data_IF_579476338605
#
_entry.id   IF_579476338605
#
_cell.length_a   1.000
_cell.length_b   1.000
_cell.length_c   1.000
_cell.angle_alpha   90.00
_cell.angle_beta   90.00
_cell.angle_gamma   90.00
#
_symmetry.space_group_name_H-M   'P 1'
#
loop_
_entity.id
_entity.type
_entity.pdbx_description
1 polymer ?
#
# COMPACT_ATOMS: atom_id res chain seq x y z
N UNK A 1 19.95 -18.86 -67.49
CA UNK A 1 20.81 -17.96 -66.77
C UNK A 1 19.82 -17.78 -65.67
N UNK A 2 19.44 -18.40 -64.96
CA UNK A 2 19.99 -18.63 -63.50
C UNK A 2 19.28 -17.28 -62.92
N UNK A 3 18.49 -17.39 -61.95
CA UNK A 3 18.60 -17.94 -60.29
C UNK A 3 19.70 -16.87 -59.85
N UNK A 4 19.08 -16.32 -59.48
CA UNK A 4 19.83 -14.93 -58.11
C UNK A 4 18.22 -13.88 -57.84
N UNK A 5 18.03 -13.60 -56.94
CA UNK A 5 16.70 -12.83 -56.29
C UNK A 5 15.73 -13.87 -55.73
N UNK A 6 16.18 -15.03 -55.57
CA UNK A 6 14.74 -15.89 -54.68
C UNK A 6 15.35 -16.32 -53.59
N UNK A 7 16.69 -15.90 -53.00
CA UNK A 7 16.73 -16.90 -51.73
C UNK A 7 17.96 -15.82 -51.09
N UNK A 8 16.82 -14.88 -50.01
CA UNK A 8 17.58 -14.39 -49.17
C UNK A 8 16.29 -13.67 -47.82
N UNK A 9 15.53 -14.61 -47.95
CA UNK A 9 14.43 -14.81 -46.77
C UNK A 9 14.71 -15.77 -45.65
N UNK A 10 16.48 -15.52 -45.60
CA UNK A 10 16.88 -16.59 -44.08
C UNK A 10 17.12 -15.65 -43.04
N UNK A 11 16.24 -16.46 -41.97
CA UNK A 11 15.61 -16.18 -40.77
C UNK A 11 16.62 -16.29 -39.95
N UNK A 12 17.65 -15.23 -39.86
CA UNK A 12 19.21 -15.35 -39.06
C UNK A 12 19.21 -14.13 -39.14
N UNK A 13 19.18 -12.85 -38.54
CA UNK A 13 20.27 -11.79 -37.94
C UNK A 13 19.16 -10.43 -37.25
N UNK A 14 17.97 -11.18 -36.30
CA UNK A 14 17.05 -10.38 -35.44
C UNK A 14 18.26 -10.43 -34.20
N UNK A 15 19.15 -9.67 -34.22
CA UNK A 15 19.57 -9.57 -33.12
C UNK A 15 19.25 -9.38 -31.37
N UNK A 16 19.28 -10.44 -30.67
CA UNK A 16 18.57 -10.69 -29.61
C UNK A 16 19.20 -9.29 -28.66
N UNK A 17 18.77 -8.36 -28.81
CA UNK A 17 18.70 -7.20 -27.79
C UNK A 17 18.34 -7.89 -26.29
N UNK A 18 18.21 -8.63 -25.84
CA UNK A 18 18.49 -8.90 -24.95
C UNK A 18 17.65 -7.56 -23.58
N UNK A 19 16.73 -6.63 -24.07
CA UNK A 19 16.78 -5.45 -22.65
C UNK A 19 17.14 -6.47 -21.54
N UNK A 20 18.39 -6.02 -20.75
CA UNK A 20 18.29 -5.31 -19.30
C UNK A 20 17.55 -4.89 -19.03
N UNK A 21 16.47 -5.15 -18.00
CA UNK A 21 15.81 -4.46 -17.11
C UNK A 21 16.95 -3.35 -16.49
N UNK A 22 16.72 -1.99 -17.18
CA UNK A 22 17.13 -1.02 -16.71
C UNK A 22 16.51 -1.04 -15.36
N UNK A 23 17.22 -0.84 -14.13
CA UNK A 23 16.05 -0.14 -12.97
C UNK A 23 15.62 1.43 -13.67
N UNK A 24 13.95 1.06 -13.34
CA UNK A 24 13.37 2.41 -13.77
C UNK A 24 13.97 3.76 -12.91
N UNK A 25 14.80 3.77 -12.19
CA UNK A 25 15.57 4.65 -11.19
C UNK A 25 16.88 4.35 -11.19
N UNK A 26 17.94 5.34 -11.72
CA UNK A 26 19.14 5.54 -12.07
C UNK A 26 19.49 5.21 -10.47
N UNK A 27 20.41 4.04 -10.28
CA UNK A 27 21.34 3.58 -9.24
C UNK A 27 22.08 4.78 -8.97
N UNK A 28 21.82 5.46 -8.05
CA UNK A 28 22.62 6.76 -7.15
C UNK A 28 21.40 8.13 -6.82
N UNK A 29 19.90 7.99 -7.04
CA UNK A 29 19.20 9.05 -6.75
C UNK A 29 18.28 8.56 -4.93
N UNK A 30 18.81 7.43 -4.43
CA UNK A 30 17.93 6.98 -3.50
C UNK A 30 18.73 8.06 -2.08
N UNK A 31 17.71 8.55 -1.33
CA UNK A 31 18.52 9.65 0.05
C UNK A 31 19.01 8.92 0.46
N UNK A 32 20.25 9.43 0.86
CA UNK A 32 21.53 8.67 2.00
C UNK A 32 20.77 8.30 2.94
N UNK A 33 19.81 8.96 3.58
CA UNK A 33 19.70 8.96 4.98
C UNK A 33 18.74 7.46 5.07
N UNK A 34 17.92 7.21 4.18
CA UNK A 34 17.48 6.26 4.00
C UNK A 34 18.46 4.66 4.56
N UNK A 35 20.02 4.59 4.32
CA UNK A 35 20.89 3.86 4.67
C UNK A 35 21.08 4.08 6.29
N UNK A 36 20.46 4.84 6.84
CA UNK A 36 20.77 5.07 8.24
C UNK A 36 19.15 4.40 8.87
N UNK A 37 18.19 4.19 7.90
CA UNK A 37 17.00 3.87 8.27
C UNK A 37 16.38 2.51 8.41
N UNK A 38 17.87 1.54 8.31
CA UNK A 38 17.45 0.27 8.25
C UNK A 38 17.60 -0.64 6.67
N UNK A 39 17.44 -1.76 6.01
CA UNK A 39 17.84 -2.61 5.12
C UNK A 39 16.80 -2.03 3.92
N UNK A 40 17.14 -1.45 3.15
CA UNK A 40 16.79 -1.59 1.66
C UNK A 40 16.48 -2.54 0.88
N UNK A 41 15.03 -2.79 0.20
CA UNK A 41 14.86 -3.59 -0.76
C UNK A 41 14.51 -2.86 -2.31
N UNK A 42 15.94 -3.41 -2.97
CA UNK A 42 15.59 -2.70 -4.23
C UNK A 42 15.03 -3.96 -5.39
N UNK A 43 15.58 -4.84 -5.28
CA UNK A 43 15.78 -6.34 -6.03
C UNK A 43 15.52 -7.72 -5.87
N UNK A 44 15.77 -7.41 -3.81
CA UNK A 44 15.60 -8.62 -3.18
C UNK A 44 13.68 -10.13 -3.74
N UNK A 45 13.10 -9.12 -4.41
CA UNK A 45 12.21 -10.09 -4.69
C UNK A 45 11.87 -9.73 -6.52
N UNK A 46 12.75 -9.49 -7.03
CA UNK A 46 12.53 -9.25 -8.37
C UNK A 46 12.42 -10.80 -9.37
N UNK A 47 12.66 -11.67 -8.86
CA UNK A 47 12.84 -12.82 -9.12
C UNK A 47 11.47 -13.34 -8.57
N UNK A 48 10.24 -13.78 -9.31
CA UNK A 48 9.34 -14.83 -8.77
C UNK A 48 9.59 -16.11 -9.35
N UNK A 49 9.66 -16.39 -7.93
CA UNK A 49 9.17 -17.98 -7.64
C UNK A 49 8.26 -18.66 -7.93
N UNK A 50 8.40 -20.02 -8.72
CA UNK A 50 7.67 -20.60 -9.21
C UNK A 50 6.59 -21.45 -8.06
N UNK A 51 6.88 -21.08 -6.88
CA UNK A 51 6.25 -21.95 -5.23
C UNK A 51 6.48 -21.13 -4.37
N UNK A 52 5.73 -20.29 -3.26
CA UNK A 52 5.79 -19.68 -2.17
C UNK A 52 5.42 -20.18 -0.96
N UNK A 53 6.31 -20.31 0.18
CA UNK A 53 5.63 -20.72 1.66
C UNK A 53 4.05 -20.36 1.84
N UNK A 54 2.89 -21.35 1.71
CA UNK A 54 1.59 -20.99 1.87
C UNK A 54 1.60 -20.83 3.62
N UNK A 55 1.23 -20.01 4.52
CA UNK A 55 0.67 -19.84 5.51
C UNK A 55 -0.18 -21.03 6.08
N UNK A 56 0.13 -21.17 7.19
CA UNK A 56 -1.54 -22.45 7.85
C UNK A 56 -2.20 -21.53 8.34
N UNK A 57 -2.01 -20.51 8.55
CA UNK A 57 -3.26 -19.41 9.23
C UNK A 57 -3.94 -18.49 8.30
N UNK A 58 -5.03 -17.90 7.99
CA UNK A 58 -5.26 -17.33 6.79
C UNK A 58 -4.90 -15.80 7.04
N UNK A 59 -4.59 -14.97 5.89
CA UNK A 59 -4.35 -13.50 5.68
C UNK A 59 -5.80 -12.84 5.53
N UNK A 60 -5.93 -11.96 6.74
CA UNK A 60 -6.59 -11.00 6.44
C UNK A 60 -6.06 -9.75 5.68
N UNK A 61 -6.41 -9.33 4.85
CA UNK A 61 -6.29 -8.15 3.98
C UNK A 61 -6.48 -6.83 4.91
N UNK A 62 -6.25 -5.79 5.54
CA UNK A 62 -6.93 -4.68 6.17
C UNK A 62 -6.69 -3.05 5.06
N UNK A 63 -7.42 -2.52 4.39
CA UNK A 63 -7.33 -1.68 3.56
C UNK A 63 -7.13 -0.51 4.24
N UNK A 64 -6.37 0.66 3.79
CA UNK A 64 -6.12 2.31 3.94
C UNK A 64 -7.47 3.05 4.12
N UNK A 65 -6.93 4.42 4.37
CA UNK A 65 -8.20 5.40 4.06
C UNK A 65 -8.48 5.47 2.29
N UNK A 66 -9.55 5.97 2.13
CA UNK A 66 -10.47 5.65 0.45
C UNK A 66 -9.99 4.32 0.24
N UNK A 67 -10.12 3.51 1.15
CA UNK A 67 -9.99 1.85 0.06
C UNK A 67 -11.90 1.78 0.20
N UNK A 68 -12.05 0.85 -1.07
CA UNK A 68 -12.80 0.39 -1.48
C UNK A 68 -13.20 -1.24 -1.91
N UNK A 69 -13.16 -1.95 -1.38
CA UNK A 69 -13.42 -3.56 -1.63
C UNK A 69 -13.74 -3.86 -3.01
N UNK A 70 -14.81 -3.08 -3.95
CA UNK A 70 -14.97 -2.83 -5.01
C UNK A 70 -15.91 -1.94 -5.74
N UNK A 71 -15.01 -0.72 -6.00
CA UNK A 71 -15.98 -0.25 -6.64
C UNK A 71 -16.76 -0.52 -7.83
N UNK A 72 -18.03 -0.83 -7.57
CA UNK A 72 -18.69 -0.91 -9.21
C UNK A 72 -19.16 0.10 -9.99
N UNK A 73 -17.65 0.19 -10.96
CA UNK A 73 -18.10 1.51 -12.02
C UNK A 73 -18.88 1.56 -12.71
N UNK A 74 -20.05 1.04 -12.88
CA UNK A 74 -21.19 0.97 -13.90
C UNK A 74 -21.09 -0.18 -14.16
N UNK A 75 -22.89 -0.86 -13.87
CA UNK A 75 -24.01 -1.77 -14.33
C UNK A 75 -23.31 -3.04 -14.12
N UNK A 76 -23.80 -4.19 -14.04
CA UNK A 76 -23.57 -5.56 -14.21
C UNK A 76 -22.68 -6.18 -14.96
N UNK A 77 -21.73 -5.21 -15.49
CA UNK A 77 -20.59 -5.73 -17.29
C UNK A 77 -19.18 -5.26 -16.39
N UNK A 78 -19.23 -4.26 -15.65
CA UNK A 78 -17.98 -4.04 -15.14
C UNK A 78 -17.00 -4.63 -14.11
N UNK A 79 -16.32 -5.74 -14.16
CA UNK A 79 -15.39 -6.18 -13.08
C UNK A 79 -15.19 -4.87 -11.67
N UNK A 80 -15.51 -4.84 -10.88
CA UNK A 80 -15.46 -3.38 -9.99
C UNK A 80 -13.71 -3.09 -9.82
N UNK A 81 -12.98 -2.44 -9.15
CA UNK A 81 -11.93 -1.88 -8.90
C UNK A 81 -11.71 -2.69 -7.44
N UNK A 82 -10.56 -3.14 -7.42
CA UNK A 82 -10.25 -3.73 -6.14
C UNK A 82 -9.40 -2.64 -5.73
N UNK A 83 -9.23 -2.70 -4.01
CA UNK A 83 -8.03 -2.40 -3.61
C UNK A 83 -6.83 -2.97 -3.68
N UNK A 84 -7.20 -4.27 -3.78
CA UNK A 84 -5.65 -4.88 -3.57
C UNK A 84 -5.33 -5.32 -4.82
N UNK A 85 -5.03 -5.09 -6.01
CA UNK A 85 -5.02 -5.28 -7.40
C UNK A 85 -3.98 -6.65 -8.06
N UNK A 86 -4.96 -7.95 -7.85
CA UNK A 86 -4.28 -8.73 -8.35
C UNK A 86 -3.52 -9.34 -7.05
N UNK A 87 -3.03 -8.84 -6.09
CA UNK A 87 -2.75 -9.20 -4.91
C UNK A 87 -3.36 -10.20 -4.02
N UNK A 88 -4.83 -9.99 -4.15
CA UNK A 88 -5.80 -10.99 -3.60
C UNK A 88 -5.85 -12.57 -4.58
N UNK A 89 -5.61 -12.20 -5.95
CA UNK A 89 -5.66 -13.46 -6.55
C UNK A 89 -4.70 -14.23 -6.69
N UNK A 90 -3.24 -13.41 -6.08
CA UNK A 90 -1.91 -13.86 -6.76
C UNK A 90 -2.03 -14.98 -5.26
N UNK A 91 -1.92 -14.53 -3.71
CA UNK A 91 -2.14 -15.14 -2.57
C UNK A 91 -3.26 -16.72 -2.72
N UNK A 92 -4.38 -16.38 -3.34
CA UNK A 92 -5.34 -17.54 -3.87
C UNK A 92 -4.28 -18.58 -4.44
N UNK A 93 -3.95 -18.03 -5.62
CA UNK A 93 -3.34 -18.92 -6.58
C UNK A 93 -2.33 -19.77 -5.79
N UNK A 94 -1.61 -18.97 -5.05
CA UNK A 94 -0.67 -19.63 -3.96
C UNK A 94 -1.28 -20.63 -2.65
N UNK A 95 -2.21 -20.87 -2.79
CA UNK A 95 -3.29 -21.70 -1.85
C UNK A 95 -3.21 -21.05 -0.67
N UNK A 96 -3.57 -19.97 -0.46
CA UNK A 96 -3.70 -18.87 0.58
C UNK A 96 -5.30 -18.62 0.83
N UNK A 97 -5.59 -19.38 2.02
CA UNK A 97 -7.02 -18.27 2.91
C UNK A 97 -6.86 -16.96 2.73
N UNK A 98 -7.69 -15.95 1.79
CA UNK A 98 -7.45 -14.60 1.95
C UNK A 98 -8.88 -14.00 2.47
N UNK A 99 -8.77 -12.90 3.54
CA UNK A 99 -9.96 -12.83 4.27
C UNK A 99 -9.78 -11.19 3.68
N UNK A 100 -11.02 -10.60 3.24
CA UNK A 100 -11.08 -9.25 2.66
C UNK A 100 -11.65 -8.94 3.89
N UNK A 101 -11.16 -7.55 4.67
CA UNK A 101 -12.01 -7.05 5.59
C UNK A 101 -12.55 -5.58 4.81
N UNK A 102 -13.93 -5.18 5.35
CA UNK A 102 -14.75 -4.25 4.55
C UNK A 102 -14.50 -2.82 5.74
N UNK A 103 -13.77 -1.99 5.26
CA UNK A 103 -14.25 -0.76 6.72
C UNK A 103 -14.74 0.34 5.99
N UNK A 104 -14.89 1.59 6.70
CA UNK A 104 -15.78 2.93 6.18
C UNK A 104 -14.30 3.45 5.59
N UNK A 105 -14.65 3.86 4.18
CA UNK A 105 -13.69 4.67 3.40
C UNK A 105 -12.69 5.58 4.28
N UNK A 106 -13.64 6.35 5.08
CA UNK A 106 -13.13 7.81 5.31
C UNK A 106 -13.52 8.07 7.06
N UNK A 107 -14.05 6.62 8.23
CA UNK A 107 -14.36 7.06 8.75
C UNK A 107 -13.17 7.03 10.01
N UNK A 108 -13.43 7.26 11.13
CA UNK A 108 -11.91 7.27 12.35
C UNK A 108 -12.12 6.12 12.69
N UNK A 109 -10.36 5.89 13.56
CA UNK A 109 -10.04 4.75 13.58
C UNK A 109 -10.60 4.14 14.15
N UNK A 110 -11.46 4.54 15.36
CA UNK A 110 -12.45 3.68 16.34
C UNK A 110 -13.44 2.73 15.60
N UNK A 111 -14.08 3.24 14.75
CA UNK A 111 -15.44 2.92 13.74
C UNK A 111 -14.71 1.75 13.17
N UNK A 112 -13.86 2.16 12.13
CA UNK A 112 -13.09 1.18 11.13
C UNK A 112 -12.33 0.07 11.94
N UNK A 113 -11.44 0.50 13.26
CA UNK A 113 -11.44 -0.91 14.02
C UNK A 113 -12.33 -1.63 14.42
N UNK A 114 -13.53 -1.25 14.87
CA UNK A 114 -14.95 -1.96 15.10
C UNK A 114 -15.31 -2.50 14.17
N UNK A 115 -15.54 -2.11 12.76
CA UNK A 115 -15.62 -2.89 11.69
C UNK A 115 -15.29 -3.63 11.24
N UNK A 116 -13.59 -3.56 11.67
CA UNK A 116 -12.76 -4.86 11.27
C UNK A 116 -12.66 -5.94 11.96
N UNK A 117 -12.92 -5.81 13.07
CA UNK A 117 -13.32 -6.76 14.24
C UNK A 117 -14.60 -7.38 14.12
N UNK A 118 -15.02 -7.07 13.81
CA UNK A 118 -16.43 -7.68 13.12
C UNK A 118 -16.13 -8.99 12.41
N UNK A 119 -15.86 -8.20 10.61
CA UNK A 119 -15.59 -8.96 9.61
C UNK A 119 -15.14 -10.22 9.82
N UNK A 120 -13.42 -9.92 10.86
CA UNK A 120 -12.51 -11.03 10.81
C UNK A 120 -13.33 -12.12 11.76
N UNK A 121 -14.15 -11.89 13.24
CA UNK A 121 -14.95 -12.39 13.60
C UNK A 121 -15.91 -13.55 12.97
N UNK A 122 -16.73 -13.06 12.38
CA UNK A 122 -17.40 -13.08 11.19
C UNK A 122 -17.26 -14.24 10.14
N UNK A 123 -15.83 -13.73 9.57
CA UNK A 123 -15.10 -14.18 8.24
C UNK A 123 -14.02 -15.38 8.74
N UNK A 124 -13.25 -15.30 9.90
CA UNK A 124 -12.71 -16.18 9.98
C UNK A 124 -13.05 -17.62 10.61
N UNK A 125 -14.36 -17.59 11.31
CA UNK A 125 -14.95 -19.00 11.53
C UNK A 125 -14.36 -19.37 12.81
N UNK A 126 -13.93 -18.85 13.49
CA UNK A 126 -12.97 -19.24 14.63
C UNK A 126 -11.28 -19.53 14.43
N UNK A 127 -10.61 -19.65 13.34
CA UNK A 127 -9.61 -20.18 13.00
C UNK A 127 -8.71 -18.38 13.50
N UNK A 128 -7.41 -18.73 13.80
CA UNK A 128 -6.47 -17.72 13.78
C UNK A 128 -6.25 -17.18 13.03
N UNK A 129 -5.25 -15.70 12.63
CA UNK A 129 -5.32 -15.18 11.96
C UNK A 129 -4.01 -14.35 11.57
N UNK A 130 -3.65 -14.56 10.53
CA UNK A 130 -2.55 -13.34 10.40
C UNK A 130 -2.81 -11.85 9.14
N UNK A 131 -2.80 -10.67 10.12
CA UNK A 131 -2.82 -9.14 9.27
C UNK A 131 -2.00 -9.03 8.62
N UNK A 132 -2.41 -8.80 7.33
CA UNK A 132 -1.63 -7.53 6.47
C UNK A 132 -2.54 -6.43 5.97
N UNK A 133 -2.08 -5.35 6.66
CA UNK A 133 -2.47 -4.06 6.66
C UNK A 133 -1.46 -2.71 5.77
N UNK A 134 -2.28 -2.02 5.16
CA UNK A 134 -1.88 -0.92 4.21
C UNK A 134 -1.82 0.38 4.52
N UNK A 135 -1.18 1.08 4.74
CA UNK A 135 -1.68 2.32 5.37
C UNK A 135 -2.25 2.54 6.70
N UNK A 136 -3.46 3.72 7.01
CA UNK A 136 -4.68 3.49 8.01
C UNK A 136 -4.86 2.60 8.67
N UNK A 137 -5.19 0.95 7.49
CA UNK A 137 -5.83 -0.06 7.72
C UNK A 137 -4.46 -0.24 9.20
N UNK A 138 -3.08 -0.48 8.74
CA UNK A 138 -2.65 -0.33 10.05
C UNK A 138 -2.72 -0.23 11.26
N UNK A 139 -3.31 0.93 11.15
CA UNK A 139 -3.69 1.74 12.77
C UNK A 139 -4.84 1.12 13.15
N UNK A 140 -6.16 0.86 12.41
CA UNK A 140 -7.06 0.26 12.58
C UNK A 140 -7.16 -1.06 13.37
N UNK A 141 -5.78 -1.68 12.59
CA UNK A 141 -5.69 -3.54 13.39
C UNK A 141 -4.85 -3.18 14.20
N UNK A 142 -3.88 -2.12 14.72
CA UNK A 142 -3.37 -2.50 16.04
C UNK A 142 -4.48 -1.91 17.35
N UNK A 143 -5.40 -0.51 16.82
CA UNK A 143 -6.56 -0.78 17.74
C UNK A 143 -7.29 -1.59 17.86
N UNK A 144 -7.88 -2.42 17.09
CA UNK A 144 -8.61 -3.44 17.47
C UNK A 144 -8.10 -4.80 17.91
N UNK A 145 -6.70 -4.86 17.72
CA UNK A 145 -5.78 -5.45 18.58
C UNK A 145 -5.60 -5.54 20.26
N UNK A 146 -5.64 -4.15 20.20
CA UNK A 146 -5.24 -3.56 21.51
C UNK A 146 -6.26 -3.28 22.50
N UNK A 147 -7.07 -3.12 21.77
CA UNK A 147 -8.83 -2.50 22.36
C UNK A 147 -9.92 -3.26 22.34
N UNK A 148 -10.02 -4.25 21.43
CA UNK A 148 -11.63 -4.54 20.51
C UNK A 148 -11.02 -6.06 20.81
N UNK A 149 -10.08 -6.12 20.01
CA UNK A 149 -9.87 -8.23 19.65
C UNK A 149 -11.49 -8.91 18.87
N UNK A 150 -10.97 -9.47 17.85
CA UNK A 150 -12.08 -10.44 17.72
C UNK A 150 -12.51 -11.31 18.16
N UNK A 151 -13.72 -11.58 18.46
CA UNK A 151 -14.57 -12.36 18.93
C UNK A 151 -14.10 -13.81 18.79
N UNK A 152 -13.90 -14.87 19.13
CA UNK A 152 -13.14 -15.90 19.04
C UNK A 152 -12.13 -16.21 18.15
N UNK A 153 -10.90 -15.58 17.78
CA UNK A 153 -10.04 -15.14 16.73
C UNK A 153 -8.77 -15.04 17.23
N UNK A 154 -7.84 -15.72 17.49
CA UNK A 154 -6.89 -15.50 18.07
C UNK A 154 -5.77 -14.31 16.47
N UNK A 155 -5.67 -13.25 16.90
CA UNK A 155 -4.61 -12.55 16.36
C UNK A 155 -2.98 -13.03 16.20
N UNK A 156 -2.17 -13.67 15.20
CA UNK A 156 -1.32 -14.37 15.48
C UNK A 156 -0.07 -13.19 15.24
N UNK A 157 -0.27 -12.46 14.10
CA UNK A 157 0.89 -11.08 13.65
C UNK A 157 -0.08 -10.07 13.01
N UNK A 158 0.33 -8.87 13.11
CA UNK A 158 0.32 -7.89 12.44
C UNK A 158 1.55 -7.43 11.62
N UNK A 159 1.39 -7.49 10.34
CA UNK A 159 2.55 -6.80 9.40
C UNK A 159 1.78 -5.59 8.52
N UNK A 160 2.14 -4.46 8.79
CA UNK A 160 2.12 -3.21 8.37
C UNK A 160 2.92 -2.32 7.23
N UNK A 161 1.94 -2.07 6.09
CA UNK A 161 2.67 -1.70 5.03
C UNK A 161 2.55 0.03 4.63
N UNK A 162 3.47 0.65 4.82
CA UNK A 162 3.66 2.16 4.91
C UNK A 162 2.49 2.95 5.53
N UNK A 163 2.04 2.42 7.09
CA UNK A 163 1.09 2.83 8.01
C UNK A 163 1.82 3.84 8.79
N UNK A 164 1.68 5.33 8.86
CA UNK A 164 1.55 6.34 9.58
C UNK A 164 1.62 6.06 10.98
N UNK A 165 2.45 5.21 11.74
CA UNK A 165 2.25 4.97 12.89
C UNK A 165 2.66 6.21 14.13
N UNK A 166 3.48 6.82 13.21
CA UNK A 166 4.24 8.50 13.88
C UNK A 166 3.16 9.42 13.13
N UNK A 167 2.18 9.60 12.52
CA UNK A 167 1.10 10.31 11.52
C UNK A 167 2.26 10.79 10.42
N UNK A 168 1.66 11.89 9.61
CA UNK A 168 1.95 12.73 8.70
C UNK A 168 2.14 13.68 8.58
N UNK A 169 3.32 14.51 8.14
CA UNK A 169 3.48 16.20 8.37
C UNK A 169 2.37 16.08 7.03
N UNK A 170 2.29 15.39 6.12
CA UNK A 170 1.16 16.07 4.62
C UNK A 170 -0.38 16.06 5.57
N UNK A 171 -0.77 15.30 6.57
CA UNK A 171 -1.81 15.29 7.47
C UNK A 171 -1.87 16.52 8.46
N UNK A 172 -0.78 16.88 8.97
CA UNK A 172 -0.25 18.23 9.63
C UNK A 172 -0.62 19.35 8.66
N UNK A 173 0.02 19.41 7.46
CA UNK A 173 -0.29 20.56 6.81
C UNK A 173 -1.66 20.75 6.37
N UNK A 174 -2.09 19.51 5.57
CA UNK A 174 -3.74 19.28 5.59
C UNK A 174 -4.65 20.02 6.96
N UNK A 175 -4.47 20.01 7.83
CA UNK A 175 -4.92 20.15 9.07
C UNK A 175 -4.65 21.92 9.22
N UNK A 176 -3.70 22.25 9.29
CA UNK A 176 -2.77 23.77 9.44
C UNK A 176 -3.38 24.80 8.57
N UNK A 177 -3.15 24.37 7.51
CA UNK A 177 -2.73 25.08 5.89
C UNK A 177 -4.74 25.57 5.28
N UNK A 178 -5.33 24.38 5.71
CA UNK A 178 -6.90 24.36 5.23
C UNK A 178 -7.47 24.54 6.53
N UNK A 179 -7.09 26.31 7.04
CA UNK A 179 -7.86 26.15 8.19
C UNK A 179 -9.82 26.39 7.75
N UNK A 180 -10.24 26.65 8.72
CA UNK A 180 -11.56 27.09 8.76
C UNK A 180 -12.36 27.64 7.40
N UNK A 181 -12.03 28.48 7.02
CA UNK A 181 -12.35 29.17 6.08
C UNK A 181 -12.23 28.45 5.08
N UNK A 182 -11.31 27.24 4.38
CA UNK A 182 -11.00 26.98 2.96
C UNK A 182 -11.78 25.04 3.13
N UNK A 183 -12.36 25.09 4.75
CA UNK A 183 -13.10 23.86 4.81
C UNK A 183 -14.36 23.85 4.04
N UNK A 184 -15.16 24.58 4.13
CA UNK A 184 -16.33 23.99 3.67
C UNK A 184 -16.64 23.52 2.04
N UNK A 185 -15.93 24.39 1.26
CA UNK A 185 -15.37 24.21 -0.22
C UNK A 185 -14.67 22.49 -0.60
N UNK A 186 -13.72 22.33 0.27
CA UNK A 186 -13.10 21.20 0.32
C UNK A 186 -13.64 20.32 0.90
N UNK A 187 -14.44 20.44 2.10
CA UNK A 187 -15.67 19.39 2.99
C UNK A 187 -16.39 19.02 1.80
N UNK A 188 -17.26 20.04 1.21
CA UNK A 188 -18.07 19.64 0.23
C UNK A 188 -17.99 18.87 -0.50
N UNK A 189 -16.51 18.57 -1.55
CA UNK A 189 -16.05 17.82 -2.53
C UNK A 189 -15.59 16.80 -1.74
N UNK A 190 -15.20 17.01 -0.51
CA UNK A 190 -14.65 15.40 -0.05
C UNK A 190 -15.66 14.68 0.32
N UNK A 191 -16.55 15.17 1.53
CA UNK A 191 -17.91 15.13 1.82
C UNK A 191 -18.86 13.98 0.53
N UNK A 192 -19.29 15.14 -0.25
CA UNK A 192 -19.51 14.81 -1.27
C UNK A 192 -18.93 13.37 -2.41
N UNK A 193 -17.69 13.23 -2.18
CA UNK A 193 -16.94 11.71 -2.13
C UNK A 193 -17.07 10.74 -1.27
N UNK A 194 -17.43 10.83 0.13
CA UNK A 194 -17.75 10.61 1.28
C UNK A 194 -16.40 9.89 2.29
N UNK A 195 -15.92 11.30 2.17
CA UNK A 195 -14.59 11.42 2.76
C UNK A 195 -14.38 12.46 3.98
N UNK A 196 -14.96 11.41 5.31
CA UNK A 196 -14.75 12.54 6.52
C UNK A 196 -13.13 13.03 7.37
N UNK A 197 -13.24 14.62 7.14
CA UNK A 197 -12.34 14.38 8.04
C UNK A 197 -11.92 14.14 9.34
N UNK A 198 -12.66 14.07 9.91
CA UNK A 198 -12.30 13.04 11.33
C UNK A 198 -10.97 12.26 11.20
N UNK A 199 -10.71 11.50 9.90
CA UNK A 199 -9.85 10.88 10.00
C UNK A 199 -8.42 11.06 9.48
N UNK A 200 -8.43 12.09 8.76
CA UNK A 200 -6.97 13.00 8.54
C UNK A 200 -6.58 13.69 9.73
N UNK A 201 -7.16 14.22 10.55
CA UNK A 201 -6.66 14.26 11.86
C UNK A 201 -6.05 12.97 12.89
N UNK A 202 -6.78 12.62 12.67
CA UNK A 202 -6.31 11.35 13.48
C UNK A 202 -4.77 10.67 12.80
N UNK A 203 -4.65 11.40 11.78
CA UNK A 203 -3.28 10.36 10.68
C UNK A 203 -2.10 11.92 10.90
N UNK A 204 -2.49 12.70 12.02
CA UNK A 204 -1.82 14.04 12.32
C UNK A 204 -0.24 12.77 12.93
N UNK A 205 0.85 14.04 13.01
CA UNK A 205 2.18 13.70 14.16
C UNK A 205 1.67 13.78 15.23
N UNK A 206 0.71 14.73 15.38
CA UNK A 206 0.37 15.52 17.22
C UNK A 206 -0.58 14.52 17.66
N UNK A 207 -1.89 13.97 17.26
CA UNK A 207 -2.35 12.95 17.40
C UNK A 207 -1.74 11.77 17.58
N UNK A 208 -1.09 11.16 16.61
CA UNK A 208 -0.28 9.77 16.79
C UNK A 208 0.38 9.93 18.18
N UNK A 209 1.11 10.69 18.58
CA UNK A 209 1.88 10.59 20.06
C UNK A 209 1.46 11.35 21.33
N UNK A 210 -0.09 11.87 20.63
CA UNK A 210 -0.41 11.73 22.26
C UNK A 210 -1.16 11.34 22.29
N UNK A 211 -1.97 11.03 22.04
CA UNK A 211 -2.85 10.32 22.16
C UNK A 211 -2.80 8.09 21.65
N UNK A 212 -2.76 8.36 20.12
CA UNK A 212 -2.88 6.95 19.87
C UNK A 212 -2.06 6.09 20.24
N UNK A 213 -0.52 6.49 20.04
CA UNK A 213 0.36 5.92 20.37
C UNK A 213 0.49 5.00 21.55
N UNK A 214 0.27 5.89 23.15
CA UNK A 214 0.06 5.61 24.48
C UNK A 214 -1.48 4.98 24.65
N UNK A 215 -2.43 5.11 24.21
CA UNK A 215 -3.66 4.45 24.25
C UNK A 215 -3.50 2.99 23.71
N UNK A 216 -2.73 2.87 22.49
CA UNK A 216 -2.97 1.80 21.63
C UNK A 216 -1.42 0.77 21.87
N UNK A 217 -0.98 0.27 23.24
CA UNK A 217 0.13 -0.59 23.18
C UNK A 217 -0.01 -2.21 22.49
N UNK A 218 1.01 -2.53 21.77
CA UNK A 218 1.58 -3.74 21.52
C UNK A 218 0.54 -5.08 22.20
N UNK A 219 -0.15 -5.76 21.57
CA UNK A 219 -0.86 -6.90 22.99
C UNK A 219 0.11 -8.04 22.87
N UNK A 220 0.35 -8.74 23.97
CA UNK A 220 1.37 -9.98 24.31
C UNK A 220 0.76 -10.64 23.12
N UNK A 221 2.00 -11.51 22.71
CA UNK A 221 1.46 -13.05 22.12
C UNK A 221 1.18 -12.62 20.51
N UNK A 222 0.92 -11.17 20.48
CA UNK A 222 1.11 -10.75 18.50
C UNK A 222 1.84 -10.37 18.43
N UNK A 223 2.55 -11.30 16.93
CA UNK A 223 4.16 -10.12 16.50
C UNK A 223 3.72 -9.08 15.38
N UNK A 224 4.58 -8.59 15.57
CA UNK A 224 4.09 -6.97 14.93
C UNK A 224 5.48 -6.51 13.86
N UNK A 225 5.31 -6.97 12.27
CA UNK A 225 6.09 -6.50 11.60
C UNK A 225 5.56 -5.13 11.04
N UNK A 226 6.75 -4.64 10.35
CA UNK A 226 6.31 -3.38 9.47
C UNK A 226 7.03 -3.38 7.99
N UNK A 227 7.10 -2.87 7.33
CA UNK A 227 7.65 -2.57 5.91
C UNK A 227 7.22 -0.88 5.52
N UNK A 228 8.58 -0.65 4.84
CA UNK A 228 8.13 1.16 4.57
C UNK A 228 8.31 1.37 2.94
N UNK A 229 7.77 2.36 2.47
CA UNK A 229 8.27 3.04 1.23
C UNK A 229 9.11 4.00 0.87
N UNK A 230 9.70 4.14 -0.32
CA UNK A 230 10.15 5.38 -0.69
C UNK A 230 10.26 5.68 -2.50
N UNK A 231 9.80 6.91 -3.15
CA UNK A 231 9.78 7.10 -3.87
C UNK A 231 10.59 8.44 -4.19
N UNK A 232 11.27 8.61 -5.56
CA UNK A 232 11.82 9.94 -5.86
C UNK A 232 10.46 10.43 -7.31
N UNK A 233 9.27 11.07 -6.73
CA UNK A 233 8.21 11.09 -7.61
C UNK A 233 8.78 11.96 -9.05
N UNK A 234 8.14 11.44 -9.97
CA UNK A 234 8.53 12.95 -11.11
C UNK A 234 7.75 14.02 -10.78
N UNK A 235 8.03 14.89 -11.87
CA UNK A 235 7.57 16.41 -11.67
C UNK A 235 5.74 16.53 -11.90
N UNK A 236 5.26 15.15 -12.93
CA UNK A 236 3.87 15.68 -12.92
C UNK A 236 3.33 14.45 -11.89
N UNK A 237 3.54 13.65 -11.11
CA UNK A 237 3.23 12.81 -10.15
C UNK A 237 1.60 13.48 -9.40
N UNK A 238 0.87 13.16 -9.17
CA UNK A 238 -0.25 13.54 -8.02
C UNK A 238 0.39 13.23 -6.63
N UNK A 239 1.72 12.94 -6.42
CA UNK A 239 2.37 12.59 -5.09
C UNK A 239 3.17 13.99 -4.90
N UNK A 240 3.79 14.27 -6.09
CA UNK A 240 5.07 15.35 -5.94
C UNK A 240 4.78 16.30 -4.96
N UNK A 241 3.51 17.09 -4.62
CA UNK A 241 3.29 18.06 -3.66
C UNK A 241 2.90 17.31 -2.24
N UNK A 242 2.61 16.11 -2.19
CA UNK A 242 2.45 15.37 -0.76
C UNK A 242 3.82 15.34 -0.48
N UNK A 243 4.59 14.39 -1.33
CA UNK A 243 5.95 14.48 -1.35
C UNK A 243 7.20 15.63 -0.94
N UNK A 244 6.83 16.44 -1.33
CA UNK A 244 7.46 17.87 -1.25
C UNK A 244 7.47 17.79 0.58
N UNK A 245 6.55 18.51 0.52
CA UNK A 245 5.91 18.27 2.63
C UNK A 245 6.57 17.42 3.47
N UNK A 246 6.25 15.97 3.13
CA UNK A 246 6.53 15.30 3.71
C UNK A 246 8.71 15.15 3.71
N UNK A 247 9.03 14.97 2.65
CA UNK A 247 10.74 14.92 2.53
C UNK A 247 11.45 16.05 3.15
N UNK A 248 10.47 17.40 2.49
CA UNK A 248 11.13 18.69 4.07
C UNK A 248 11.08 18.46 5.64
N UNK A 249 10.16 17.74 6.18
CA UNK A 249 10.05 17.55 7.20
C UNK A 249 10.25 16.36 8.21
N UNK A 250 9.97 15.69 7.43
CA UNK A 250 10.14 13.68 7.66
C UNK A 250 11.25 12.82 6.80
N UNK A 251 11.61 13.43 5.83
CA UNK A 251 12.67 13.07 4.99
C UNK A 251 12.24 12.06 3.70
N UNK A 252 13.17 10.69 3.90
CA UNK A 252 12.73 9.72 2.66
C UNK A 252 11.23 9.13 2.75
N UNK A 253 9.91 9.18 2.06
CA UNK A 253 8.68 8.88 1.70
C UNK A 253 8.10 8.44 0.38
N UNK A 254 7.38 7.86 0.57
CA UNK A 254 6.38 7.45 -0.23
C UNK A 254 5.25 8.17 -1.03
N UNK A 255 5.55 9.42 -0.74
CA UNK A 255 4.50 10.48 -1.27
C UNK A 255 3.31 10.52 -0.25
N UNK A 256 3.40 10.24 0.85
CA UNK A 256 2.57 9.98 1.83
C UNK A 256 2.73 10.25 3.55
N UNK A 257 3.81 8.78 3.25
CA UNK A 257 4.34 8.13 4.83
C UNK A 257 5.51 8.49 4.69
N UNK A 258 6.12 9.34 5.84
CA UNK A 258 8.01 8.85 5.63
C UNK A 258 8.10 7.37 6.01
N UNK A 259 9.26 7.14 5.93
CA UNK A 259 10.04 5.91 6.14
C UNK A 259 10.12 5.41 7.69
N UNK A 260 10.68 6.98 8.11
CA UNK A 260 10.15 6.75 9.92
C UNK A 260 9.09 6.12 10.51
N UNK A 261 7.90 7.40 10.21
CA UNK A 261 6.68 6.99 10.32
C UNK A 261 6.07 5.35 10.11
N UNK A 262 6.57 4.83 9.19
CA UNK A 262 5.83 3.14 8.97
C UNK A 262 6.94 2.26 9.58
N UNK A 263 8.28 2.75 10.72
CA UNK A 263 8.73 2.04 11.22
C UNK A 263 7.81 1.59 12.24
N UNK A 264 7.55 -0.05 12.69
CA UNK A 264 7.08 -0.32 13.67
C UNK A 264 7.44 -2.06 13.88
N UNK A 265 7.55 -2.36 15.28
CA UNK A 265 7.94 -3.64 16.11
C UNK A 265 9.04 -3.80 14.99
N UNK A 266 8.78 -5.49 14.36
CA UNK A 266 10.12 -5.54 14.10
C UNK A 266 10.05 -5.21 12.61
N UNK A 267 10.66 -3.91 11.93
CA UNK A 267 10.83 -3.54 10.99
C UNK A 267 11.82 -4.21 9.79
N UNK A 268 11.22 -4.11 8.73
CA UNK A 268 11.63 -5.26 7.97
C UNK A 268 12.39 -4.76 6.67
N UNK A 269 12.53 -3.68 6.43
CA UNK A 269 13.08 -2.76 5.45
C UNK A 269 11.94 -1.79 4.55
N UNK A 270 12.73 -0.97 3.43
CA UNK A 270 12.15 -0.16 3.16
C UNK A 270 12.24 -0.75 1.52
N UNK A 271 10.97 -0.53 0.87
CA UNK A 271 11.25 -0.77 -0.83
C UNK A 271 11.11 0.57 -1.27
N UNK A 272 11.96 0.69 -2.13
CA UNK A 272 12.65 1.48 -2.74
C UNK A 272 12.53 2.03 -4.53
N UNK A 273 12.12 2.66 -4.91
CA UNK A 273 11.11 3.33 -6.42
C UNK A 273 9.26 3.29 -5.89
N UNK A 274 9.12 2.49 -4.77
CA UNK A 274 7.76 2.17 -4.68
C UNK A 274 6.63 3.48 -3.79
N UNK A 275 5.86 4.16 -4.83
CA UNK A 275 4.76 4.89 -3.91
C UNK A 275 4.07 4.20 -3.67
N UNK A 276 2.87 5.11 -2.23
CA UNK A 276 2.00 5.10 -1.56
C UNK A 276 0.64 3.66 -2.38
N UNK A 277 0.99 3.99 -3.98
CA UNK A 277 -0.09 3.55 -4.74
C UNK A 277 0.45 2.39 -5.05
N UNK A 278 1.62 1.96 -5.38
CA UNK A 278 2.22 0.80 -5.84
C UNK A 278 1.96 -0.28 -4.98
N UNK A 279 2.21 0.08 -3.71
CA UNK A 279 2.33 -0.96 -2.55
C UNK A 279 1.01 -1.86 -2.76
N UNK A 280 0.06 -1.35 -3.04
CA UNK A 280 -1.27 -2.02 -3.58
C UNK A 280 -1.89 -2.05 -5.21
N UNK A 281 -0.34 -2.22 -6.00
CA UNK A 281 -0.12 -2.50 -7.49
C UNK A 281 -1.15 -2.03 -8.27
N UNK A 282 -1.69 -0.20 -8.10
CA UNK A 282 -2.48 0.55 -9.11
C UNK A 282 -1.55 0.90 -10.10
N UNK A 283 -0.69 1.77 -9.70
CA UNK A 283 0.11 2.38 -10.82
C UNK A 283 0.49 1.32 -11.84
N UNK A 284 1.44 0.05 -11.29
CA UNK A 284 1.67 -0.97 -12.12
C UNK A 284 0.69 -1.18 -13.79
N UNK A 285 -0.90 -1.81 -12.38
CA UNK A 285 -1.76 -1.90 -13.61
C UNK A 285 -2.31 -0.71 -14.85
N UNK A 286 -1.98 0.75 -14.59
CA UNK A 286 -2.73 1.61 -15.39
C UNK A 286 -1.06 1.85 -15.84
N UNK A 287 0.19 1.56 -15.75
CA UNK A 287 1.23 1.46 -17.06
C UNK A 287 1.24 0.53 -17.59
N UNK A 288 0.98 -0.93 -17.31
CA UNK A 288 0.25 -2.01 -17.86
C UNK A 288 -0.66 -1.87 -18.81
N UNK A 289 -1.94 -1.17 -18.29
CA UNK A 289 -3.19 -0.55 -19.72
C UNK A 289 -2.81 0.67 -21.09
N UNK A 290 -2.05 1.00 -20.31
CA UNK A 290 -1.50 2.28 -21.38
C UNK A 290 -0.32 1.45 -22.22
N UNK A 291 0.44 0.87 -21.88
CA UNK A 291 0.90 -0.03 -22.78
C UNK A 291 0.36 -0.95 -23.64
N UNK A 292 -0.45 -1.59 -23.23
CA UNK A 292 -1.56 -2.06 -23.85
C UNK A 292 -1.91 -1.64 -25.54
N UNK A 293 -2.36 -0.63 -24.71
CA UNK A 293 -3.22 0.73 -25.48
C UNK A 293 -2.29 1.20 -26.53
N UNK A 294 -0.83 1.29 -26.41
CA UNK A 294 0.30 1.65 -26.78
C UNK A 294 1.08 0.71 -28.26
N UNK A 295 0.66 -0.62 -27.84
CA UNK A 295 0.93 -1.81 -28.52
C UNK A 295 2.03 -2.46 -27.87
N UNK A 296 2.22 -2.08 -26.82
CA UNK A 296 4.17 -2.44 -26.31
C UNK A 296 3.23 -3.73 -25.30
N UNK A 297 3.58 -4.98 -26.22
CA UNK A 297 4.14 -6.27 -25.20
C UNK A 297 5.23 -6.51 -24.38
N UNK A 298 5.47 -6.75 -23.45
CA UNK A 298 6.46 -7.40 -22.69
C UNK A 298 6.63 -8.98 -22.51
N UNK A 299 6.99 -9.49 -22.62
CA UNK A 299 6.92 -11.35 -22.61
C UNK A 299 7.90 -11.22 -21.19
#
# INVERSE_FOLDING_TARGET
>A
MRSKILEDLSLSNISKRQWKSEPAYPRGSVDSRISELGRTIEDDFATIREKYATPKHPIVLAHGLLGFDELKLGGRFFRGVQYWRGITDALRANGIEVIIASVPASARIEERAAKLSRDIAEKAGGKSVNIIAHSMGGLDARYMISRLQPERVNVLSLTTIASPHRGSSFADFFINELGPDYLPRIYGWLSNRGIDTGAFKQLTQQYMKEDFNPNTPDAPGVRYFSYGACVDPGILSPFKHSHIIVQKREGPNDGLVSVESAMWGTYKGTLIGVSHLDLINWTNHLQFWAWKMAGIERK
#
